data_IF_311179887915
#
_entry.id   IF_311179887915
#
_cell.length_a   1.000
_cell.length_b   1.000
_cell.length_c   1.000
_cell.angle_alpha   90.00
_cell.angle_beta   90.00
_cell.angle_gamma   90.00
#
_symmetry.space_group_name_H-M   'P 1'
#
loop_
_entity.id
_entity.type
_entity.pdbx_description
1 polymer ?
#
# COMPACT_ATOMS: atom_id res chain seq x y z
N UNK A 1 -3.87 -5.90 -15.44
CA UNK A 1 -4.37 -6.04 -13.65
C UNK A 1 -4.47 -4.32 -13.27
N UNK A 2 -5.32 -3.78 -12.45
CA UNK A 2 -5.08 -2.45 -12.28
C UNK A 2 -5.22 -2.32 -10.70
N UNK A 3 -5.05 -1.45 -9.65
CA UNK A 3 -5.51 -1.46 -8.50
C UNK A 3 -5.95 0.06 -7.92
N UNK A 4 -7.13 0.29 -7.51
CA UNK A 4 -7.47 1.48 -7.30
C UNK A 4 -7.29 1.59 -5.73
N UNK A 5 -6.73 2.75 -5.02
CA UNK A 5 -6.51 3.00 -4.02
C UNK A 5 -7.00 3.77 -3.83
N UNK A 6 -7.99 3.96 -2.78
CA UNK A 6 -8.90 5.23 -2.39
C UNK A 6 -8.71 5.55 -0.50
N UNK A 7 -8.35 6.67 -0.93
CA UNK A 7 -8.31 7.53 0.54
C UNK A 7 -9.93 8.03 0.93
N UNK A 8 -10.31 7.66 2.17
CA UNK A 8 -11.50 7.93 2.57
C UNK A 8 -11.82 9.31 3.47
N UNK A 9 -12.32 9.74 3.41
CA UNK A 9 -12.79 10.54 4.45
C UNK A 9 -13.67 10.71 5.48
N UNK A 10 -14.08 9.54 6.23
CA UNK A 10 -15.81 9.87 6.87
C UNK A 10 -16.42 10.89 7.80
N UNK A 11 -17.08 11.11 7.98
CA UNK A 11 -18.25 12.18 9.03
C UNK A 11 -17.78 11.92 10.22
N UNK A 12 -17.22 12.39 10.98
CA UNK A 12 -17.00 11.93 12.59
C UNK A 12 -17.56 11.04 12.98
N UNK A 13 -16.63 10.10 13.51
CA UNK A 13 -16.95 9.11 14.42
C UNK A 13 -17.69 8.07 13.56
N UNK A 14 -17.93 8.17 11.87
CA UNK A 14 -19.01 6.92 11.29
C UNK A 14 -18.04 6.33 10.47
N UNK A 15 -16.38 6.27 10.65
CA UNK A 15 -15.68 5.13 9.91
C UNK A 15 -16.19 3.53 10.42
N UNK A 16 -16.06 3.25 11.10
CA UNK A 16 -16.84 1.82 11.67
C UNK A 16 -17.77 1.81 10.66
N UNK A 17 -18.77 2.56 10.58
CA UNK A 17 -20.11 2.32 9.87
C UNK A 17 -20.04 2.04 8.11
N UNK A 18 -18.63 3.22 7.98
CA UNK A 18 -18.29 3.37 6.51
C UNK A 18 -17.58 2.02 5.74
N UNK A 19 -16.60 1.59 6.96
CA UNK A 19 -15.85 0.40 6.58
C UNK A 19 -17.11 -1.21 6.45
N UNK A 20 -18.03 -1.11 7.40
CA UNK A 20 -19.09 -2.36 7.33
C UNK A 20 -19.36 -1.77 6.18
N UNK A 21 -20.24 -1.47 5.29
CA UNK A 21 -20.80 -0.74 4.37
C UNK A 21 -20.28 -1.68 3.15
N UNK A 22 -18.67 -0.52 3.37
CA UNK A 22 -17.35 -1.07 2.50
C UNK A 22 -17.47 -2.74 2.36
N UNK A 23 -17.03 -3.76 2.97
CA UNK A 23 -17.07 -4.59 3.35
C UNK A 23 -18.26 -5.45 2.89
N UNK A 24 -19.84 -5.33 2.92
CA UNK A 24 -20.98 -5.64 2.43
C UNK A 24 -20.95 -4.94 1.37
N UNK A 25 -21.66 -4.27 0.95
CA UNK A 25 -22.18 -3.73 -0.02
C UNK A 25 -21.19 -3.07 -1.30
N UNK A 26 -20.26 -2.46 -0.54
CA UNK A 26 -18.82 -2.22 -1.59
C UNK A 26 -18.43 -3.60 -1.92
N UNK A 27 -18.14 -4.64 -1.61
CA UNK A 27 -17.10 -5.74 -1.56
C UNK A 27 -18.34 -6.44 -2.50
N UNK A 28 -19.67 -6.44 -2.79
CA UNK A 28 -20.38 -7.31 -3.57
C UNK A 28 -20.60 -6.12 -4.67
N UNK A 29 -21.00 -4.90 -4.57
CA UNK A 29 -20.90 -4.28 -5.90
C UNK A 29 -19.63 -4.46 -6.59
N UNK A 30 -18.39 -4.58 -5.84
CA UNK A 30 -16.89 -4.63 -6.75
C UNK A 30 -17.01 -6.02 -7.74
N UNK A 31 -17.19 -6.81 -6.97
CA UNK A 31 -17.76 -8.37 -7.04
C UNK A 31 -18.47 -8.32 -8.87
N UNK A 32 -19.91 -8.02 -8.52
CA UNK A 32 -20.87 -7.97 -9.37
C UNK A 32 -19.72 -6.75 -10.81
N UNK A 33 -19.18 -6.19 -10.70
CA UNK A 33 -18.85 -5.21 -11.85
C UNK A 33 -17.54 -5.79 -12.23
N UNK A 34 -17.34 -7.45 -11.73
CA UNK A 34 -15.35 -7.83 -12.24
C UNK A 34 -14.83 -7.69 -11.26
N UNK A 35 -14.80 -6.96 -10.01
CA UNK A 35 -13.35 -6.61 -9.63
C UNK A 35 -13.37 -7.71 -8.31
N UNK A 36 -11.80 -7.30 -7.30
CA UNK A 36 -11.74 -8.47 -6.58
C UNK A 36 -11.84 -6.89 -5.11
N UNK A 37 -12.56 -6.99 -4.25
CA UNK A 37 -12.10 -6.57 -3.18
C UNK A 37 -10.95 -7.08 -2.31
N UNK A 38 -9.54 -5.75 -2.30
CA UNK A 38 -8.72 -6.40 -1.64
C UNK A 38 -8.46 -6.20 -0.62
N UNK A 39 -9.04 -5.15 0.25
CA UNK A 39 -9.37 -4.77 1.65
C UNK A 39 -9.65 -3.54 1.60
N UNK A 40 -10.07 -3.27 3.20
CA UNK A 40 -10.19 -2.14 3.87
C UNK A 40 -9.21 -1.80 5.18
N UNK A 41 -8.91 -0.42 5.11
CA UNK A 41 -8.00 -0.44 6.81
C UNK A 41 -8.52 0.83 7.02
N UNK A 42 -8.30 0.38 8.87
CA UNK A 42 -8.12 2.35 9.48
C UNK A 42 -7.12 3.04 9.41
N UNK A 43 -6.67 4.06 9.34
CA UNK A 43 -5.36 4.56 9.62
C UNK A 43 -5.16 5.05 10.99
N UNK A 44 -4.05 4.24 11.06
CA UNK A 44 -3.52 4.46 12.68
C UNK A 44 -2.42 5.73 12.55
N UNK A 45 -1.70 5.40 11.37
CA UNK A 45 -0.65 6.67 11.52
C UNK A 45 -0.62 7.31 9.88
N UNK A 46 -0.56 8.16 9.99
CA UNK A 46 -0.29 9.13 8.84
C UNK A 46 -1.48 9.18 7.93
N UNK A 47 -2.79 9.38 8.42
CA UNK A 47 -4.29 9.61 8.07
C UNK A 47 -4.71 10.30 9.36
N UNK A 48 -5.62 11.23 9.32
CA UNK A 48 -6.48 11.83 10.32
C UNK A 48 -7.72 10.60 10.90
N UNK A 49 -7.99 10.84 12.37
CA UNK A 49 -8.83 9.75 12.25
C UNK A 49 -10.21 9.34 11.75
N UNK A 50 -10.46 10.46 10.97
CA UNK A 50 -11.93 10.36 10.29
C UNK A 50 -11.29 9.56 9.14
N UNK A 51 -9.89 8.71 8.59
CA UNK A 51 -9.74 8.82 7.54
C UNK A 51 -8.81 7.23 7.12
N UNK A 52 -9.81 6.75 6.59
CA UNK A 52 -8.90 5.29 6.01
C UNK A 52 -8.79 5.09 4.42
N UNK A 53 -8.56 3.29 4.27
CA UNK A 53 -8.14 3.06 2.86
C UNK A 53 -9.01 1.89 2.62
N UNK A 54 -9.29 2.02 1.33
CA UNK A 54 -9.80 0.78 0.70
C UNK A 54 -9.38 0.84 -0.97
N UNK A 55 -8.80 -0.64 -0.56
CA UNK A 55 -8.36 -1.04 -2.03
C UNK A 55 -8.83 -2.19 -2.40
N UNK A 56 -8.94 -2.05 -4.55
CA UNK A 56 -9.94 -2.77 -5.13
C UNK A 56 -8.40 -3.44 -6.34
N UNK A 57 -8.51 -4.20 -6.73
CA UNK A 57 -8.08 -5.11 -7.73
C UNK A 57 -9.20 -4.75 -8.82
N UNK A 58 -8.73 -4.78 -9.93
CA UNK A 58 -9.57 -4.61 -11.14
C UNK A 58 -8.55 -5.54 -12.74
N UNK A 59 -9.64 -6.24 -13.54
CA UNK A 59 -8.81 -6.58 -14.43
C UNK A 59 -8.04 -6.23 -15.66
N UNK A 60 -8.48 -4.70 -15.31
CA UNK A 60 -7.09 -3.42 -16.34
C UNK A 60 -8.01 -2.14 -16.14
N UNK A 61 -6.99 -1.37 -16.96
CA UNK A 61 -7.75 0.21 -16.78
C UNK A 61 -8.70 0.62 -16.98
N UNK A 62 -9.39 0.39 -17.82
CA UNK A 62 -10.93 0.56 -18.39
C UNK A 62 -12.31 0.54 -16.95
N UNK A 63 -12.14 -1.14 -16.61
CA UNK A 63 -12.68 -1.35 -15.39
C UNK A 63 -12.32 -0.28 -14.14
N UNK A 64 -10.46 -0.67 -13.94
CA UNK A 64 -10.67 0.42 -12.85
C UNK A 64 -11.17 1.74 -12.64
N UNK A 65 -11.47 2.28 -14.35
CA UNK A 65 -11.76 3.76 -14.06
C UNK A 65 -13.63 3.68 -14.20
N UNK A 66 -13.90 3.11 -15.15
CA UNK A 66 -15.28 3.21 -14.79
C UNK A 66 -15.81 2.60 -13.83
N UNK A 67 -15.48 1.41 -12.97
CA UNK A 67 -16.08 0.74 -12.16
C UNK A 67 -15.33 1.31 -10.46
N UNK A 68 -14.32 2.26 -10.57
CA UNK A 68 -13.45 2.78 -9.31
C UNK A 68 -14.52 2.94 -7.68
N UNK A 69 -15.47 3.54 -7.87
CA UNK A 69 -16.40 4.26 -6.95
C UNK A 69 -17.42 2.72 -6.70
N UNK A 70 -17.22 1.83 -7.20
CA UNK A 70 -18.35 0.56 -6.75
C UNK A 70 -18.19 0.04 -5.52
N UNK A 71 -16.58 0.08 -4.68
CA UNK A 71 -16.19 -0.47 -3.23
C UNK A 71 -16.84 0.98 -2.61
N UNK A 72 -17.47 1.97 -2.72
CA UNK A 72 -17.64 2.51 -1.99
C UNK A 72 -19.50 3.13 -1.96
N UNK A 73 -19.98 2.65 -2.72
CA UNK A 73 -21.52 2.25 -3.23
C UNK A 73 -22.68 2.24 -1.60
N UNK A 74 -23.63 2.94 -1.51
CA UNK A 74 -24.14 3.00 -0.14
C UNK A 74 -23.17 3.51 0.85
N UNK A 75 -22.14 3.85 0.86
CA UNK A 75 -21.62 4.99 2.25
C UNK A 75 -22.26 5.96 2.05
N UNK A 76 -23.05 6.65 2.50
CA UNK A 76 -23.89 7.99 3.18
C UNK A 76 -22.99 8.78 4.05
N UNK A 77 -22.07 8.25 4.92
CA UNK A 77 -21.07 8.79 6.04
C UNK A 77 -19.73 9.74 5.07
N UNK A 78 -19.96 8.93 4.20
CA UNK A 78 -18.64 9.68 3.07
C UNK A 78 -18.79 11.48 2.94
N UNK A 79 -17.60 12.42 2.76
CA UNK A 79 -17.22 13.28 2.93
C UNK A 79 -17.15 13.83 2.02
N UNK A 80 -15.29 12.85 1.72
CA UNK A 80 -14.62 12.90 0.37
C UNK A 80 -13.85 11.55 -0.03
N UNK A 81 -13.26 11.65 -1.22
CA UNK A 81 -12.84 10.23 -1.58
C UNK A 81 -11.51 10.98 -2.58
N UNK A 82 -10.05 10.72 -2.20
CA UNK A 82 -9.42 10.55 -3.18
C UNK A 82 -9.46 9.50 -3.79
N UNK A 83 -8.79 9.26 -4.83
CA UNK A 83 -8.34 7.94 -5.56
C UNK A 83 -6.97 7.42 -6.61
N UNK A 84 -6.11 6.80 -6.12
CA UNK A 84 -4.84 6.62 -6.92
C UNK A 84 -5.23 5.38 -7.57
N UNK A 85 -4.55 5.65 -8.95
CA UNK A 85 -4.57 4.01 -9.74
C UNK A 85 -2.93 3.91 -9.49
N UNK A 86 -2.75 2.26 -9.27
CA UNK A 86 -1.51 1.33 -8.76
C UNK A 86 -1.63 0.14 -9.66
N UNK A 87 -0.48 0.35 -10.72
CA UNK A 87 -0.23 -0.62 -11.85
C UNK A 87 0.66 -1.74 -11.13
N UNK A 88 0.57 -2.47 -11.16
CA UNK A 88 1.61 -3.68 -10.16
C UNK A 88 2.81 -3.89 -11.30
N UNK A 89 3.87 -3.68 -10.32
CA UNK A 89 5.36 -4.45 -11.07
C UNK A 89 5.55 -5.49 -10.69
N UNK A 90 6.82 -5.87 -9.73
CA UNK A 90 7.25 -7.39 -10.02
C UNK A 90 5.97 -8.39 -8.83
N UNK A 91 5.61 -7.72 -8.07
CA UNK A 91 4.36 -8.23 -6.98
C UNK A 91 2.96 -7.18 -6.75
N UNK A 92 1.96 -7.55 -6.77
CA UNK A 92 1.53 -9.12 -7.03
C UNK A 92 1.12 -9.46 -8.18
N UNK A 93 1.78 -10.77 -8.63
CA UNK A 93 1.36 -11.37 -9.85
C UNK A 93 -0.13 -12.35 -9.90
N UNK A 94 -1.43 -11.97 -9.08
CA UNK A 94 -2.30 -12.29 -9.00
C UNK A 94 -3.00 -11.33 -7.44
N UNK A 95 -4.22 -11.50 -7.94
CA UNK A 95 -5.30 -10.57 -6.95
C UNK A 95 -5.53 -10.73 -5.93
N UNK A 96 -4.91 -11.76 -5.37
CA UNK A 96 -5.48 -12.78 -3.99
C UNK A 96 -5.53 -11.43 -3.31
N UNK A 97 -6.77 -11.32 -2.25
CA UNK A 97 -6.53 -10.03 -1.41
C UNK A 97 -5.52 -10.43 0.32
N UNK A 98 -4.70 -9.21 0.74
CA UNK A 98 -4.35 -9.89 1.87
C UNK A 98 -4.78 -10.33 2.81
N UNK A 99 -4.37 -11.64 3.88
CA UNK A 99 -5.18 -12.13 4.59
C UNK A 99 -4.27 -12.29 5.95
N UNK A 100 -2.69 -11.69 6.52
CA UNK A 100 -2.51 -11.76 7.51
C UNK A 100 -2.76 -10.84 8.34
N UNK A 101 -3.04 -11.26 10.34
CA UNK A 101 -3.74 -10.50 11.00
C UNK A 101 -2.08 -8.76 10.66
N UNK A 102 -2.03 -8.27 11.73
CA UNK A 102 -1.34 -7.29 12.28
C UNK A 102 -1.94 -5.39 11.34
N UNK A 103 -0.03 -5.28 11.05
CA UNK A 103 -0.26 -3.82 10.54
C UNK A 103 0.52 -3.69 9.20
N UNK A 104 -0.44 -2.70 8.38
CA UNK A 104 0.04 -2.65 7.03
C UNK A 104 1.12 -1.36 6.52
N UNK A 105 1.94 -1.50 6.16
CA UNK A 105 2.30 -0.16 5.89
C UNK A 105 2.23 0.34 4.45
N UNK A 106 1.80 1.68 4.06
CA UNK A 106 1.13 1.52 2.54
C UNK A 106 2.67 2.76 2.61
N UNK A 107 3.85 2.27 2.08
CA UNK A 107 4.60 3.67 1.57
C UNK A 107 4.82 3.74 0.07
N UNK A 108 4.69 4.84 0.34
CA UNK A 108 4.98 5.79 -1.18
C UNK A 108 6.04 6.63 -0.81
N UNK A 109 6.95 6.10 -2.07
CA UNK A 109 8.13 7.05 -3.16
C UNK A 109 7.99 7.84 -4.18
N UNK A 110 8.18 8.90 -4.17
CA UNK A 110 9.08 9.24 -5.20
C UNK A 110 10.26 9.21 -5.55
N UNK A 111 11.04 8.94 -6.95
CA UNK A 111 12.33 8.97 -7.16
C UNK A 111 12.36 10.11 -9.24
N UNK A 112 13.23 9.99 -9.58
CA UNK A 112 13.49 10.36 -11.04
C UNK A 112 12.68 9.08 -11.66
N UNK A 113 12.62 9.43 -12.61
CA UNK A 113 11.77 7.88 -14.20
C UNK A 113 13.39 7.01 -14.46
N UNK A 114 14.40 7.28 -14.79
CA UNK A 114 15.50 7.19 -14.49
C UNK A 114 16.25 6.01 -13.34
N UNK A 115 15.92 6.51 -12.29
CA UNK A 115 16.43 5.52 -11.44
C UNK A 115 14.87 4.24 -10.89
N UNK A 116 14.31 4.76 -11.40
CA UNK A 116 13.40 3.04 -11.55
C UNK A 116 13.30 2.25 -11.16
N UNK A 117 14.63 1.19 -12.72
CA UNK A 117 15.21 -0.08 -12.63
C UNK A 117 16.06 -0.16 -11.66
N UNK A 118 16.78 0.02 -11.23
CA UNK A 118 17.99 0.37 -9.85
C UNK A 118 16.92 0.23 -8.58
N UNK A 119 16.15 1.16 -8.28
CA UNK A 119 15.02 0.99 -7.11
C UNK A 119 14.44 -0.32 -7.06
N UNK A 120 13.97 -0.81 -8.10
CA UNK A 120 13.49 -1.95 -8.35
C UNK A 120 14.25 -2.84 -7.87
N UNK A 121 15.36 -3.19 -8.75
CA UNK A 121 16.10 -4.19 -8.22
C UNK A 121 16.76 -4.19 -7.12
N UNK A 122 17.03 -3.39 -6.25
CA UNK A 122 17.53 -2.49 -4.88
C UNK A 122 16.18 -3.23 -3.84
N UNK A 123 15.14 -2.96 -4.21
CA UNK A 123 14.16 -3.44 -3.51
C UNK A 123 14.11 -5.19 -3.53
N UNK A 124 13.69 -5.58 -5.01
CA UNK A 124 13.69 -6.78 -5.05
C UNK A 124 14.78 -7.25 -4.29
N UNK A 125 16.25 -6.67 -3.77
CA UNK A 125 17.46 -7.48 -3.46
C UNK A 125 17.48 -7.87 -1.76
N UNK A 126 16.48 -6.99 -1.57
CA UNK A 126 16.10 -6.56 0.03
C UNK A 126 14.91 -8.16 0.57
N UNK A 127 13.97 -7.77 -0.01
CA UNK A 127 12.92 -8.80 0.16
C UNK A 127 12.78 -10.17 0.61
N UNK A 128 14.47 -10.95 0.36
CA UNK A 128 14.48 -12.44 0.75
C UNK A 128 14.93 -12.57 1.66
N UNK A 129 15.71 -11.94 2.43
CA UNK A 129 16.25 -11.33 3.64
C UNK A 129 15.24 -10.64 4.99
N UNK A 130 14.49 -9.21 4.26
CA UNK A 130 13.88 -8.56 5.34
C UNK A 130 12.75 -9.55 5.77
N UNK A 131 11.80 -10.15 5.30
CA UNK A 131 10.59 -10.98 4.93
C UNK A 131 10.70 -11.60 6.23
N UNK A 132 11.92 -12.57 6.24
CA UNK A 132 11.85 -13.73 6.92
C UNK A 132 12.41 -12.85 8.71
N UNK A 133 13.28 -12.04 8.31
CA UNK A 133 13.78 -11.54 9.90
C UNK A 133 12.94 -10.69 10.25
N UNK A 134 12.00 -10.16 9.98
CA UNK A 134 10.71 -9.48 10.84
C UNK A 134 9.22 -10.17 10.46
N UNK A 135 9.13 -10.91 10.05
CA UNK A 135 8.01 -11.96 9.62
C UNK A 135 7.13 -11.28 8.91
N UNK A 136 7.61 -10.10 8.15
CA UNK A 136 7.16 -9.20 7.08
C UNK A 136 6.28 -10.04 5.99
N UNK A 137 5.30 -9.49 5.20
CA UNK A 137 5.58 -9.86 4.10
C UNK A 137 4.57 -8.46 3.36
N UNK A 138 5.65 -8.54 2.27
CA UNK A 138 5.24 -7.84 0.97
C UNK A 138 4.15 -8.18 -0.11
N UNK A 139 3.27 -7.66 -0.28
CA UNK A 139 2.50 -8.02 -0.80
C UNK A 139 2.19 -7.50 -2.35
N UNK A 140 2.89 -6.39 -2.12
CA UNK A 140 3.04 -5.65 -3.71
C UNK A 140 3.82 -3.94 -4.25
N UNK A 141 4.43 -3.74 -4.70
CA UNK A 141 4.94 -2.58 -5.31
C UNK A 141 4.13 -2.53 -6.27
N UNK A 142 3.75 -0.97 -6.46
CA UNK A 142 3.10 -0.73 -7.31
C UNK A 142 3.30 0.71 -8.16
N UNK A 143 3.57 1.37 -9.29
CA UNK A 143 3.54 2.25 -9.70
C UNK A 143 2.32 2.84 -10.22
N UNK A 144 2.18 4.34 -9.56
CA UNK A 144 1.18 5.17 -10.52
C UNK A 144 1.11 5.76 -11.65
N UNK A 145 0.42 5.24 -12.29
CA UNK A 145 0.58 5.87 -13.89
C UNK A 145 0.19 7.05 -14.11
N UNK A 146 -0.77 7.88 -12.91
CA UNK A 146 -0.98 8.74 -13.27
C UNK A 146 0.12 10.31 -12.90
N UNK A 147 1.39 9.84 -12.88
CA UNK A 147 2.45 10.62 -12.20
C UNK A 147 3.28 10.50 -13.68
N UNK A 148 3.33 11.54 -14.64
CA UNK A 148 4.47 11.14 -15.61
C UNK A 148 5.72 11.89 -15.36
N UNK A 149 7.02 11.53 -16.11
CA UNK A 149 7.87 11.82 -16.21
C UNK A 149 8.30 13.21 -16.41
N UNK A 150 9.22 14.03 -15.70
CA UNK A 150 10.50 13.19 -15.30
C UNK A 150 10.91 12.49 -13.53
N UNK A 151 9.39 12.39 -12.76
CA UNK A 151 9.05 12.00 -11.56
C UNK A 151 8.15 10.52 -11.34
N UNK A 152 8.86 9.69 -11.08
CA UNK A 152 7.94 8.49 -11.06
C UNK A 152 7.37 8.32 -9.20
N UNK A 153 5.69 7.72 -9.18
CA UNK A 153 5.39 7.68 -7.71
C UNK A 153 4.86 6.33 -7.80
N UNK A 154 5.77 5.81 -6.58
CA UNK A 154 5.56 4.44 -6.06
C UNK A 154 5.03 3.93 -4.78
N UNK A 155 4.04 3.01 -4.76
CA UNK A 155 3.73 2.39 -3.37
C UNK A 155 4.25 0.98 -3.13
N UNK A 156 4.88 0.72 -2.07
CA UNK A 156 5.10 -0.33 -1.32
C UNK A 156 4.09 -0.99 -0.06
N UNK A 157 2.97 -1.92 -0.54
CA UNK A 157 2.32 -2.67 0.64
C UNK A 157 2.86 -3.55 1.14
N UNK A 158 3.68 -3.18 2.51
CA UNK A 158 4.08 -4.39 3.71
C UNK A 158 2.84 -5.13 4.73
N UNK A 159 3.01 -5.96 4.85
CA UNK A 159 2.13 -6.32 6.35
C UNK A 159 3.29 -6.76 7.21
N UNK A 160 3.19 -6.10 8.51
CA UNK A 160 3.84 -6.82 10.00
C UNK A 160 2.71 -7.20 11.08
N UNK A 161 3.45 -8.52 11.68
CA UNK A 161 2.49 -8.56 12.92
C UNK A 161 2.00 -7.50 14.11
N UNK A 162 3.06 -6.66 13.93
CA UNK A 162 2.52 -5.38 14.75
C UNK A 162 3.21 -4.18 14.68
N UNK A 163 2.74 -3.10 15.25
CA UNK A 163 3.30 -2.06 14.99
C UNK A 163 4.76 -2.29 15.70
N UNK A 164 5.04 -2.65 16.65
CA UNK A 164 6.54 -2.95 17.06
C UNK A 164 7.83 -3.39 16.30
N UNK A 165 6.89 -4.64 15.47
CA UNK A 165 7.41 -5.33 14.74
C UNK A 165 8.54 -4.10 13.92
N UNK A 166 7.05 -3.64 12.93
CA UNK A 166 7.54 -2.51 12.02
C UNK A 166 8.41 -1.55 12.28
N UNK A 167 8.47 -0.81 13.62
CA UNK A 167 9.17 0.10 14.28
C UNK A 167 10.55 -0.44 14.51
N UNK A 168 10.97 -1.35 14.80
CA UNK A 168 12.09 -2.37 14.60
C UNK A 168 12.89 -2.54 13.64
N UNK A 169 12.11 -2.56 12.61
CA UNK A 169 12.42 -2.65 11.00
C UNK A 169 13.14 -1.60 10.79
N UNK A 170 12.33 -0.38 10.94
CA UNK A 170 13.21 0.73 10.78
C UNK A 170 14.95 1.33 11.63
N UNK A 171 14.61 1.19 13.07
CA UNK A 171 15.73 1.18 13.56
C UNK A 171 16.88 0.21 13.02
N UNK A 172 17.29 -0.60 12.80
CA UNK A 172 17.88 -1.57 12.39
C UNK A 172 18.37 -1.43 10.69
N UNK A 173 17.56 -0.61 10.15
CA UNK A 173 18.02 0.23 8.75
C UNK A 173 18.21 1.03 8.93
N UNK A 174 18.46 2.04 9.70
CA UNK A 174 18.71 3.45 9.95
C UNK A 174 20.21 3.22 11.09
N UNK A 175 20.32 2.57 12.15
CA UNK A 175 21.30 2.61 12.78
C UNK A 175 22.51 1.78 12.42
N UNK A 176 23.50 2.28 12.35
CA UNK A 176 24.68 2.14 11.56
C UNK A 176 25.45 1.35 12.37
N UNK A 177 25.02 0.90 13.81
CA UNK A 177 26.03 -0.05 14.88
C UNK A 177 25.23 -0.79 15.32
N UNK A 178 24.51 -1.67 14.69
CA UNK A 178 24.12 -3.34 15.18
C UNK A 178 24.57 -4.27 13.78
N UNK A 179 24.67 -5.50 14.30
CA UNK A 179 24.92 -6.55 13.78
C UNK A 179 23.88 -6.91 13.32
N UNK A 180 23.45 -6.76 11.72
CA UNK A 180 21.60 -6.90 11.40
C UNK A 180 21.84 -8.29 10.58
N UNK A 181 23.17 -9.05 10.67
CA UNK A 181 23.49 -10.40 9.97
C UNK A 181 22.98 -10.08 8.52
N UNK A 182 22.72 -9.53 7.96
CA UNK A 182 22.40 -8.85 6.67
C UNK A 182 23.34 -7.70 5.84
N UNK A 183 24.00 -7.69 5.96
CA UNK A 183 24.81 -6.59 5.33
C UNK A 183 24.47 -5.99 3.93
N UNK A 184 24.17 -6.87 2.97
CA UNK A 184 23.22 -6.38 1.44
C UNK A 184 22.46 -5.79 1.79
N UNK A 185 21.50 -6.62 2.48
CA UNK A 185 20.36 -5.81 2.77
C UNK A 185 20.27 -4.23 3.20
N UNK A 186 21.44 -4.33 4.04
CA UNK A 186 21.58 -2.66 4.84
C UNK A 186 21.93 -2.18 3.56
N UNK A 187 22.99 -2.19 2.87
CA UNK A 187 23.55 -1.70 1.49
C UNK A 187 22.50 -1.45 0.45
N UNK A 188 21.69 -1.87 0.14
CA UNK A 188 20.94 -1.74 -0.68
C UNK A 188 19.63 -0.94 -0.05
N UNK A 189 19.40 -1.49 0.74
CA UNK A 189 18.45 -0.18 1.64
C UNK A 189 18.92 1.29 1.35
N UNK A 190 20.15 1.64 1.77
CA UNK A 190 21.03 2.90 1.84
C UNK A 190 21.28 3.35 0.42
N UNK A 191 21.41 2.50 -0.78
CA UNK A 191 21.49 2.94 -2.12
C UNK A 191 20.31 3.24 -2.37
N UNK A 192 18.90 2.38 -1.99
CA UNK A 192 17.63 3.14 -2.53
C UNK A 192 17.17 4.66 -1.47
N UNK A 193 17.99 4.28 -0.37
CA UNK A 193 17.57 6.19 0.21
C UNK A 193 18.08 7.05 -0.70
N UNK A 194 19.70 7.15 -1.33
CA UNK A 194 20.38 7.62 -2.44
C UNK A 194 19.62 8.55 -3.24
N UNK A 195 18.66 7.46 -4.12
CA UNK A 195 17.71 7.90 -5.03
C UNK A 195 16.17 8.24 -5.04
N UNK A 196 15.80 7.93 -3.76
CA UNK A 196 14.39 8.59 -3.31
C UNK A 196 14.54 10.03 -2.96
N UNK A 197 13.48 10.89 -3.41
CA UNK A 197 13.45 12.45 -3.05
C UNK A 197 12.50 12.68 -2.19
N UNK A 198 11.46 11.67 -2.03
CA UNK A 198 9.98 11.55 -1.36
C UNK A 198 9.77 10.69 -0.82
N UNK A 199 9.08 10.49 0.62
CA UNK A 199 8.42 9.53 1.06
C UNK A 199 7.48 10.01 2.36
N UNK A 200 6.32 9.26 1.94
CA UNK A 200 5.29 9.13 3.06
C UNK A 200 4.87 7.48 3.06
N UNK A 201 4.88 7.18 4.74
CA UNK A 201 4.08 5.86 5.28
C UNK A 201 2.88 6.54 5.88
N UNK A 202 1.77 5.19 5.62
CA UNK A 202 0.63 5.59 5.97
C UNK A 202 0.77 4.25 6.55
N UNK A 203 0.21 4.02 8.16
CA UNK A 203 0.19 2.60 9.31
C UNK A 203 -1.47 2.22 8.98
N UNK A 204 -1.85 0.78 8.45
CA UNK A 204 -3.40 0.71 8.39
C UNK A 204 -3.33 -0.61 9.60
N UNK A 205 -4.48 -0.75 9.82
CA UNK A 205 -5.05 -2.00 10.36
C UNK A 205 -6.18 -2.35 10.12
N UNK A 206 -6.05 -3.61 9.51
CA UNK A 206 -7.74 -4.01 8.81
C UNK A 206 -8.92 -3.55 9.91
N UNK A 207 -9.73 -3.14 8.67
CA UNK A 207 -10.84 -2.67 9.99
C UNK A 207 -12.24 -4.05 9.65
#
# INVERSE_FOLDING_TARGET
MIYTLHTVTAAPRRWPEVARVVKSQGAAAVREAGGVFYGVWWGLLGLASTQGMVMVAWPDANAATIHAGKALAGCADIVETTLDLLEPTVRPTESTPPDRPGVYAFRTFELAEDDWPSFRDLSLGVWPTFEPTYDARVYGLFRNPAVAPPRRRMLLLTNYPSMAVWEKSRLRTLHTGGDSGAPEAKANLSKRLDVTTWTRVVIGVPA
#
